data_IF_327652526412
#
_entry.id   IF_327652526412
#
_cell.length_a   1.000
_cell.length_b   1.000
_cell.length_c   1.000
_cell.angle_alpha   90.00
_cell.angle_beta   90.00
_cell.angle_gamma   90.00
#
_symmetry.space_group_name_H-M   'P 1'
#
loop_
_entity.id
_entity.type
_entity.pdbx_description
1 polymer ?
#
# COMPACT_ATOMS: atom_id res chain seq x y z
N UNK A 1 16.82 10.98 6.77
CA UNK A 1 16.90 9.57 5.82
C UNK A 1 15.67 9.55 4.91
N UNK A 2 16.25 9.26 3.67
CA UNK A 2 15.18 8.96 3.08
C UNK A 2 14.33 7.70 3.29
N UNK A 3 12.96 7.68 2.85
CA UNK A 3 12.16 5.79 2.57
C UNK A 3 12.54 5.60 1.35
N UNK A 4 13.02 4.32 1.47
CA UNK A 4 13.15 3.71 -0.41
C UNK A 4 11.79 3.25 -0.24
N UNK A 5 11.67 2.22 -1.60
CA UNK A 5 10.67 1.60 -1.62
C UNK A 5 11.68 -0.10 -2.57
N UNK A 6 10.90 -0.97 -2.34
CA UNK A 6 11.52 -1.98 -3.46
C UNK A 6 10.52 -3.59 -3.84
N UNK A 7 10.95 -4.26 -4.18
CA UNK A 7 10.32 -5.65 -4.27
C UNK A 7 11.30 -6.41 -3.90
N UNK A 8 10.74 -7.61 -3.89
CA UNK A 8 11.33 -8.98 -3.45
C UNK A 8 10.58 -10.51 -3.76
N UNK A 9 11.18 -10.87 -4.62
CA UNK A 9 10.04 -12.89 -4.68
C UNK A 9 10.77 -13.46 -3.73
N UNK A 10 9.31 -13.55 -2.79
CA UNK A 10 9.67 -14.84 -1.88
C UNK A 10 9.32 -16.24 -2.68
N UNK A 11 9.69 -17.06 -2.44
CA UNK A 11 10.04 -18.40 -2.98
C UNK A 11 10.01 -19.73 -2.22
N UNK A 12 8.83 -20.17 -2.32
CA UNK A 12 8.86 -21.02 -1.49
C UNK A 12 7.54 -22.64 -2.17
N UNK A 13 7.75 -23.88 -2.05
CA UNK A 13 7.05 -24.59 -2.23
C UNK A 13 7.04 -24.75 -3.69
N UNK A 14 7.84 -23.95 -4.61
CA UNK A 14 7.52 -24.13 -6.46
C UNK A 14 6.82 -22.45 -6.42
N UNK A 15 6.40 -21.95 -5.63
CA UNK A 15 5.16 -20.48 -5.92
C UNK A 15 6.20 -19.36 -5.61
N UNK A 16 5.71 -18.52 -6.54
CA UNK A 16 7.18 -17.11 -6.46
C UNK A 16 6.07 -16.72 -5.89
N UNK A 17 5.82 -15.35 -4.79
CA UNK A 17 4.80 -14.00 -4.58
C UNK A 17 5.99 -13.18 -4.53
N UNK A 18 5.68 -11.90 -5.23
CA UNK A 18 5.91 -10.32 -5.29
C UNK A 18 5.80 -9.52 -3.89
N UNK A 19 6.82 -9.22 -3.11
CA UNK A 19 6.71 -8.37 -1.96
C UNK A 19 6.75 -6.97 -1.95
N UNK A 20 6.14 -6.00 -2.31
CA UNK A 20 6.48 -4.44 -1.64
C UNK A 20 6.87 -4.62 -0.24
N UNK A 21 7.68 -3.44 0.17
CA UNK A 21 8.42 -3.00 1.33
C UNK A 21 9.31 -1.86 0.86
N UNK A 22 8.92 -0.68 2.12
CA UNK A 22 9.22 0.11 2.68
C UNK A 22 10.67 -0.24 3.35
N UNK A 23 11.62 0.74 3.21
CA UNK A 23 13.00 0.81 3.57
C UNK A 23 13.34 2.30 4.52
N UNK A 24 13.70 2.67 5.57
CA UNK A 24 14.52 3.18 5.98
C UNK A 24 16.09 2.90 7.30
N UNK A 25 16.87 3.53 7.47
CA UNK A 25 17.96 3.34 8.12
C UNK A 25 18.63 2.42 8.47
N UNK A 26 20.32 2.26 9.24
CA UNK A 26 21.01 1.49 9.28
C UNK A 26 21.36 0.58 10.75
N UNK A 27 20.05 0.96 11.43
CA UNK A 27 20.23 -0.29 12.67
C UNK A 27 19.85 -1.09 12.41
N UNK A 28 19.79 -2.16 13.85
CA UNK A 28 19.50 -3.48 13.59
C UNK A 28 17.88 -3.60 13.16
N UNK A 29 17.26 -4.47 12.42
CA UNK A 29 16.14 -4.65 11.64
C UNK A 29 15.12 -4.75 12.15
N UNK A 30 13.95 -3.41 11.78
CA UNK A 30 12.73 -3.80 12.82
C UNK A 30 11.43 -3.59 11.55
N UNK A 31 10.89 -5.10 11.78
CA UNK A 31 9.93 -5.26 11.28
C UNK A 31 9.05 -4.60 11.10
N UNK A 32 7.81 -4.08 10.59
CA UNK A 32 6.37 -3.61 10.40
C UNK A 32 5.64 -3.85 10.36
N UNK A 33 4.60 -4.34 10.80
CA UNK A 33 3.29 -4.96 10.18
C UNK A 33 2.30 -4.26 9.94
N UNK A 34 1.50 -3.54 9.07
CA UNK A 34 0.89 -3.05 9.29
C UNK A 34 -0.47 -4.02 9.33
N UNK A 35 -1.67 -2.54 9.49
CA UNK A 35 -3.24 -2.84 9.58
C UNK A 35 -4.20 -2.86 8.57
N UNK A 36 -4.88 -4.05 8.59
CA UNK A 36 -6.42 -4.09 7.40
C UNK A 36 -7.07 -3.43 7.45
N UNK A 37 -7.33 -2.62 6.14
CA UNK A 37 -7.45 -2.78 4.77
C UNK A 37 -6.23 -1.64 4.41
N UNK A 38 -5.31 -1.21 5.48
CA UNK A 38 -3.95 -0.56 5.11
C UNK A 38 -2.75 -1.34 3.86
N UNK A 39 -2.02 -0.43 3.70
CA UNK A 39 -0.10 -0.59 3.46
C UNK A 39 0.79 -0.55 4.38
N UNK A 40 1.75 -0.68 4.21
CA UNK A 40 3.23 -0.29 4.34
C UNK A 40 2.87 1.47 4.50
N UNK A 41 2.42 1.65 3.69
CA UNK A 41 2.28 3.50 3.67
C UNK A 41 2.18 4.08 4.91
N UNK A 42 0.95 3.24 5.71
CA UNK A 42 0.78 3.82 6.69
C UNK A 42 1.73 4.41 7.60
N UNK A 43 2.96 3.15 7.57
CA UNK A 43 4.18 3.95 8.70
C UNK A 43 5.14 4.95 8.01
N UNK A 44 4.90 5.46 7.15
CA UNK A 44 5.58 6.69 6.62
C UNK A 44 6.22 7.45 7.56
N UNK A 45 5.48 8.19 8.11
CA UNK A 45 5.96 9.11 9.32
C UNK A 45 6.39 8.47 10.72
N UNK A 46 6.05 7.02 10.69
CA UNK A 46 6.55 6.22 11.93
C UNK A 46 8.34 5.66 11.59
N UNK A 47 8.27 5.48 9.91
CA UNK A 47 9.69 5.33 9.80
C UNK A 47 10.98 6.38 9.37
N UNK A 48 10.21 7.71 9.82
CA UNK A 48 11.06 8.83 9.62
C UNK A 48 11.92 8.90 11.19
N UNK A 49 10.80 8.58 11.97
CA UNK A 49 11.34 8.72 13.60
C UNK A 49 12.24 7.45 13.79
N UNK A 50 11.60 6.74 13.47
CA UNK A 50 12.65 5.29 14.21
C UNK A 50 13.48 4.39 13.14
N UNK A 51 13.45 5.29 12.07
CA UNK A 51 14.69 4.73 11.38
C UNK A 51 16.17 5.46 11.49
N UNK A 52 16.32 6.50 12.97
CA UNK A 52 17.19 6.37 13.41
C UNK A 52 17.94 5.57 14.52
N UNK A 53 17.18 5.21 15.10
CA UNK A 53 17.45 3.63 15.89
C UNK A 53 17.73 2.74 15.01
N UNK A 54 16.73 1.99 13.90
CA UNK A 54 16.65 0.62 13.56
C UNK A 54 16.72 1.04 11.76
N UNK A 55 17.09 0.14 11.15
CA UNK A 55 16.38 -0.50 9.92
C UNK A 55 14.86 -0.95 10.00
N UNK A 56 14.65 0.25 9.65
CA UNK A 56 13.03 -0.18 9.23
C UNK A 56 12.57 -0.96 8.02
N UNK A 57 12.14 -1.79 7.98
CA UNK A 57 11.18 -2.93 7.33
C UNK A 57 9.81 -2.91 6.86
N UNK A 58 8.74 -2.20 6.48
CA UNK A 58 7.48 -2.20 6.27
C UNK A 58 7.09 -3.14 5.15
N UNK A 59 6.80 -4.38 5.35
CA UNK A 59 6.28 -5.02 4.10
C UNK A 59 5.36 -4.57 3.83
N UNK A 60 4.32 -4.27 2.49
CA UNK A 60 3.09 -4.48 2.37
C UNK A 60 2.69 -6.32 2.39
N UNK A 61 1.44 -6.24 3.50
CA UNK A 61 1.30 -7.89 3.66
C UNK A 61 0.14 -8.40 2.49
N UNK A 62 0.51 -9.71 2.13
CA UNK A 62 0.14 -10.38 1.42
C UNK A 62 -1.83 -10.03 0.66
N UNK A 63 -1.75 -9.60 -0.42
CA UNK A 63 -3.36 -9.26 -1.05
C UNK A 63 -3.13 -7.73 -0.39
N UNK A 64 -2.21 -6.82 -0.03
CA UNK A 64 -2.82 -5.61 0.61
C UNK A 64 -1.27 -5.06 -0.86
N UNK A 65 -1.96 -3.23 -0.79
CA UNK A 65 -0.43 -2.87 -1.57
C UNK A 65 0.17 -3.20 -2.72
N UNK A 66 1.09 -3.17 -2.93
CA UNK A 66 1.53 -3.85 -4.00
C UNK A 66 2.23 -5.37 -4.02
N UNK A 67 2.12 -5.61 -2.99
CA UNK A 67 2.46 -7.18 -2.89
C UNK A 67 1.15 -8.54 -3.36
N UNK A 68 1.93 -9.36 -3.85
CA UNK A 68 0.82 -10.36 -4.37
C UNK A 68 -0.22 -11.03 -3.20
N UNK A 69 -1.69 -11.42 -3.41
CA UNK A 69 -1.83 -12.26 -2.53
C UNK A 69 -1.65 -13.83 -2.42
N UNK A 70 -1.93 -14.25 -1.44
CA UNK A 70 -1.74 -15.80 -0.98
C UNK A 70 -3.25 -16.48 -1.43
N UNK A 71 -2.57 -17.74 -2.43
CA UNK A 71 -3.48 -18.13 -2.78
C UNK A 71 -4.64 -18.96 -2.20
N UNK A 72 -5.74 -19.38 -2.67
CA UNK A 72 -6.72 -19.77 -2.26
C UNK A 72 -7.39 -19.28 -0.89
N UNK A 73 -7.99 -19.88 0.13
CA UNK A 73 -8.48 -19.38 1.25
C UNK A 73 -7.59 -19.05 2.84
N UNK A 74 -6.44 -18.40 2.35
CA UNK A 74 -5.30 -18.08 3.75
C UNK A 74 -6.04 -17.74 5.00
N UNK A 75 -5.57 -18.35 6.27
CA UNK A 75 -6.07 -18.46 7.54
C UNK A 75 -4.85 -17.40 8.24
N UNK A 76 -4.86 -17.38 9.22
CA UNK A 76 -3.59 -16.43 10.04
C UNK A 76 -2.79 -16.88 10.02
N UNK A 77 -2.24 -18.20 10.30
CA UNK A 77 -1.42 -19.49 10.14
C UNK A 77 -0.40 -18.85 8.48
N UNK A 78 -0.86 -19.17 7.78
CA UNK A 78 -0.32 -18.48 6.44
C UNK A 78 -0.09 -17.27 6.36
N UNK A 79 -0.50 -16.55 6.79
CA UNK A 79 -0.41 -14.75 7.21
C UNK A 79 1.07 -14.36 7.22
N UNK A 80 0.93 -15.44 9.06
CA UNK A 80 2.00 -15.44 9.85
C UNK A 80 3.53 -16.39 9.03
N UNK A 81 3.19 -17.22 8.69
CA UNK A 81 4.24 -17.65 7.32
C UNK A 81 4.79 -17.18 6.80
N UNK A 82 3.94 -16.35 6.04
CA UNK A 82 4.17 -15.19 4.76
C UNK A 82 5.23 -14.18 5.68
N UNK A 83 4.70 -13.80 6.48
CA UNK A 83 6.11 -12.83 7.03
C UNK A 83 7.65 -13.48 7.34
N UNK A 84 7.29 -14.47 8.14
CA UNK A 84 8.40 -15.35 7.95
C UNK A 84 9.36 -15.66 6.99
N UNK A 85 8.40 -16.25 5.49
CA UNK A 85 9.16 -16.28 4.36
C UNK A 85 9.86 -15.13 3.95
N UNK A 86 8.98 -14.05 4.10
CA UNK A 86 9.82 -12.70 3.74
C UNK A 86 10.98 -12.01 4.49
N UNK A 87 11.00 -12.83 5.69
CA UNK A 87 12.21 -12.72 6.56
C UNK A 87 13.51 -13.30 5.97
N UNK A 88 13.09 -14.52 5.40
CA UNK A 88 14.35 -15.51 4.96
C UNK A 88 14.76 -14.99 3.42
N UNK A 89 13.68 -14.44 2.84
CA UNK A 89 13.73 -14.14 1.38
C UNK A 89 14.63 -13.08 1.41
N UNK A 90 14.47 -12.26 2.58
CA UNK A 90 15.54 -10.67 2.73
C UNK A 90 16.85 -11.21 3.42
N UNK A 91 17.08 -12.39 3.58
CA UNK A 91 18.30 -12.69 4.54
C UNK A 91 17.93 -12.30 5.79
N UNK A 92 17.15 -11.98 6.46
CA UNK A 92 16.74 -11.55 8.26
C UNK A 92 16.67 -12.67 8.80
N UNK A 93 18.01 -13.03 9.39
CA UNK A 93 17.48 -14.37 11.00
C UNK A 93 17.17 -14.05 11.73
N UNK A 94 17.36 -12.83 11.99
CA UNK A 94 15.84 -12.36 13.54
C UNK A 94 16.04 -10.73 13.86
N UNK A 95 15.13 -10.24 14.25
CA UNK A 95 14.56 -8.84 14.12
C UNK A 95 13.94 -8.55 15.08
N UNK A 96 13.83 -7.20 15.69
CA UNK A 96 12.55 -6.82 16.45
C UNK A 96 11.18 -6.66 15.32
N UNK A 97 10.14 -6.30 15.82
CA UNK A 97 8.63 -6.33 15.22
C UNK A 97 7.83 -5.31 15.66
N UNK A 98 7.20 -4.56 14.94
CA UNK A 98 6.21 -3.87 15.50
C UNK A 98 4.94 -4.31 14.57
N UNK A 99 4.05 -3.97 15.33
CA UNK A 99 2.53 -4.09 14.54
C UNK A 99 1.13 -3.52 15.19
N UNK A 100 0.22 -2.88 14.07
CA UNK A 100 -0.80 -1.77 14.41
C UNK A 100 -1.80 -2.95 14.02
N UNK A 101 -2.98 -2.99 14.50
CA UNK A 101 -3.94 -4.03 14.71
C UNK A 101 -3.91 -5.51 14.58
N UNK A 102 -4.65 -5.41 12.98
CA UNK A 102 -4.20 -6.65 12.60
C UNK A 102 -2.96 -6.98 12.37
N UNK A 103 -1.79 -6.27 11.75
CA UNK A 103 -0.51 -6.66 11.88
C UNK A 103 -0.06 -7.19 13.65
N UNK A 104 -0.50 -6.62 14.54
CA UNK A 104 -0.10 -7.28 15.83
C UNK A 104 -0.94 -8.91 16.30
N UNK A 105 -1.96 -8.66 15.16
CA UNK A 105 -2.67 -10.60 15.62
C UNK A 105 -1.61 -10.93 14.43
N UNK A 106 -0.66 -11.10 13.27
CA UNK A 106 -0.34 -11.75 12.70
C UNK A 106 1.23 -11.88 13.30
N UNK A 107 1.84 -10.94 13.87
CA UNK A 107 2.84 -11.09 14.62
C UNK A 107 2.86 -11.66 15.82
N UNK A 108 2.23 -11.65 16.97
CA UNK A 108 1.99 -12.68 17.92
C UNK A 108 2.17 -13.85 17.28
N UNK A 109 0.88 -14.46 16.04
CA UNK A 109 0.32 -15.43 15.75
C UNK A 109 2.07 -16.07 15.02
N UNK A 110 2.90 -15.27 14.75
CA UNK A 110 4.34 -15.34 13.86
C UNK A 110 5.22 -16.19 15.05
N UNK A 111 5.40 -15.09 16.07
CA UNK A 111 6.28 -15.14 17.58
C UNK A 111 5.37 -16.23 18.41
N UNK A 112 4.25 -17.02 18.20
CA UNK A 112 3.94 -18.66 19.01
C UNK A 112 4.46 -19.41 18.09
N UNK A 113 4.66 -19.60 16.76
CA UNK A 113 5.23 -20.48 15.63
C UNK A 113 6.74 -20.41 15.57
N UNK A 114 6.96 -19.72 15.56
CA UNK A 114 8.63 -19.46 15.11
C UNK A 114 9.19 -18.15 15.86
N UNK A 115 9.44 -18.30 17.51
CA UNK A 115 9.08 -17.35 19.15
C UNK A 115 11.11 -16.72 18.39
N UNK A 116 11.95 -17.71 18.20
CA UNK A 116 13.68 -17.44 17.73
C UNK A 116 13.63 -16.49 17.08
N UNK A 117 12.88 -16.45 16.17
CA UNK A 117 12.73 -14.98 15.01
C UNK A 117 12.84 -13.58 15.10
N UNK A 118 12.17 -13.37 16.61
CA UNK A 118 12.00 -12.27 16.77
C UNK A 118 12.54 -11.77 18.28
N UNK A 119 12.91 -11.10 18.52
CA UNK A 119 14.17 -10.37 19.59
C UNK A 119 12.87 -9.46 20.65
N UNK A 120 11.65 -8.82 20.42
CA UNK A 120 10.81 -8.49 21.05
C UNK A 120 9.99 -8.16 20.33
N UNK A 121 8.32 -7.74 20.59
CA UNK A 121 7.33 -7.38 19.87
C UNK A 121 6.66 -5.95 20.47
N UNK A 122 6.67 -4.84 19.42
CA UNK A 122 5.65 -3.85 20.46
C UNK A 122 4.27 -3.91 19.07
N UNK A 123 3.29 -4.20 19.53
CA UNK A 123 1.78 -4.00 19.45
C UNK A 123 1.25 -3.14 20.11
N UNK A 124 0.71 -2.31 18.84
CA UNK A 124 -0.38 -1.20 19.34
C UNK A 124 -1.84 -1.84 18.65
N UNK A 125 -2.99 -1.79 19.26
CA UNK A 125 -4.03 -2.04 19.47
C UNK A 125 -4.36 -3.60 19.32
N UNK A 126 -4.22 -4.50 20.13
CA UNK A 126 -4.64 -5.74 20.34
C UNK A 126 -6.19 -6.48 20.75
N UNK A 127 -6.64 -6.96 19.19
CA UNK A 127 -8.07 -6.92 19.74
C UNK A 127 -8.19 -8.97 20.48
N UNK A 128 -8.74 -8.61 21.37
CA UNK A 128 -9.74 -9.75 22.15
C UNK A 128 -10.74 -9.63 21.81
N UNK A 129 -11.51 -10.20 20.90
CA UNK A 129 -13.03 -10.49 20.86
C UNK A 129 -13.47 -11.14 21.92
N UNK A 130 -15.30 -10.73 22.06
CA UNK A 130 -15.92 -11.59 22.92
C UNK A 130 -16.37 -12.50 21.04
N UNK A 131 -16.92 -13.41 21.86
CA UNK A 131 -17.94 -14.92 21.02
C UNK A 131 -18.90 -13.89 20.18
N UNK A 132 -19.89 -12.97 20.99
CA UNK A 132 -21.00 -12.16 20.15
C UNK A 132 -20.38 -11.18 19.77
N UNK A 133 -19.29 -10.40 19.58
CA UNK A 133 -18.44 -9.59 18.78
C UNK A 133 -18.15 -10.49 17.46
N UNK A 134 -17.01 -11.30 17.86
CA UNK A 134 -16.83 -12.10 16.63
C UNK A 134 -18.17 -12.59 15.58
N UNK A 135 -19.23 -13.12 16.43
CA UNK A 135 -20.25 -13.34 15.68
C UNK A 135 -21.09 -11.96 14.35
N UNK A 136 -20.93 -11.07 15.12
CA UNK A 136 -21.13 -9.86 14.42
C UNK A 136 -20.20 -9.12 13.55
N UNK A 137 -19.15 -9.37 13.42
CA UNK A 137 -17.90 -9.21 12.65
C UNK A 137 -18.12 -10.02 11.35
N UNK A 138 -18.73 -11.28 11.19
CA UNK A 138 -18.66 -12.13 10.44
C UNK A 138 -19.31 -11.44 8.75
N UNK A 139 -19.81 -12.35 7.98
CA UNK A 139 -20.14 -12.01 6.32
C UNK A 139 -20.32 -10.42 6.09
N UNK A 140 -21.10 -9.50 7.47
CA UNK A 140 -21.42 -8.69 6.99
C UNK A 140 -19.90 -7.13 7.27
N UNK A 141 -18.91 -7.89 7.49
CA UNK A 141 -18.03 -7.05 7.77
C UNK A 141 -17.08 -6.71 6.65
N UNK A 142 -17.02 -7.82 5.57
CA UNK A 142 -16.13 -8.07 4.49
C UNK A 142 -16.89 -8.37 3.66
N UNK A 143 -17.96 -7.64 2.71
CA UNK A 143 -18.85 -7.68 1.62
C UNK A 143 -17.78 -7.80 0.48
N UNK A 144 -17.84 -8.81 -0.53
CA UNK A 144 -17.00 -9.08 -1.76
C UNK A 144 -17.26 -7.26 -2.37
N UNK A 145 -16.13 -7.09 -2.87
CA UNK A 145 -15.11 -5.90 -3.57
C UNK A 145 -14.73 -6.24 -5.15
N UNK A 146 -15.87 -6.48 -6.24
CA UNK A 146 -15.60 -6.27 -7.48
C UNK A 146 -15.65 -5.10 -8.10
N UNK A 147 -14.73 -4.70 -9.05
CA UNK A 147 -15.40 -3.86 -10.53
C UNK A 147 -16.17 -4.03 -10.72
N UNK A 148 -17.02 -3.05 -10.72
CA UNK A 148 -18.51 -3.38 -11.61
C UNK A 148 -18.43 -2.76 -12.98
N UNK A 149 -19.39 -3.14 -14.24
CA UNK A 149 -19.24 -2.54 -15.16
C UNK A 149 -19.53 -0.71 -15.13
N UNK A 150 -20.55 -0.13 -14.28
CA UNK A 150 -21.10 1.11 -15.06
C UNK A 150 -20.46 1.78 -13.37
N UNK A 151 -19.43 1.39 -12.73
CA UNK A 151 -18.74 2.37 -11.62
C UNK A 151 -19.64 2.10 -10.09
N UNK A 152 -20.41 1.09 -9.76
CA UNK A 152 -21.30 0.97 -8.80
C UNK A 152 -20.34 1.22 -7.88
N UNK A 153 -19.61 0.19 -7.25
CA UNK A 153 -18.71 -0.13 -6.74
C UNK A 153 -18.08 0.86 -5.58
N UNK A 154 -17.56 1.96 -6.66
CA UNK A 154 -16.43 3.31 -6.17
C UNK A 154 -17.60 3.94 -5.69
N UNK A 155 -19.15 4.13 -5.87
CA UNK A 155 -19.94 5.19 -4.85
C UNK A 155 -19.74 4.24 -3.48
N UNK A 156 -20.00 2.65 -3.55
CA UNK A 156 -20.40 2.39 -2.53
C UNK A 156 -19.07 2.48 -1.41
N UNK A 157 -17.50 2.35 -2.18
CA UNK A 157 -16.37 2.16 -1.49
C UNK A 157 -16.08 3.64 -0.82
N UNK A 158 -16.68 4.72 -1.65
CA UNK A 158 -16.14 6.29 -0.80
C UNK A 158 -17.22 5.87 0.37
N UNK A 159 -18.21 5.98 0.09
CA UNK A 159 -19.55 6.13 1.16
C UNK A 159 -19.19 5.09 2.09
N UNK A 160 -18.43 3.73 2.24
CA UNK A 160 -17.90 2.52 2.78
C UNK A 160 -16.82 2.86 3.98
N UNK A 161 -16.24 3.99 3.21
CA UNK A 161 -14.63 4.31 3.62
C UNK A 161 -15.17 5.16 4.78
N UNK A 162 -16.38 6.37 4.94
CA UNK A 162 -16.69 7.34 4.74
C UNK A 162 -16.86 6.92 6.11
N UNK A 163 -18.00 6.59 6.41
CA UNK A 163 -19.02 6.04 7.50
C UNK A 163 -18.01 4.85 8.78
N UNK A 164 -16.99 4.37 8.17
CA UNK A 164 -15.68 3.88 8.96
C UNK A 164 -15.19 4.93 9.57
N UNK A 165 -15.31 6.32 9.22
CA UNK A 165 -14.29 7.15 10.32
C UNK A 165 -15.78 7.31 10.77
N UNK A 166 -17.13 7.45 10.83
CA UNK A 166 -18.15 7.85 12.07
C UNK A 166 -18.00 6.79 12.42
N UNK A 167 -18.61 5.53 12.40
CA UNK A 167 -19.10 4.33 13.74
C UNK A 167 -17.85 3.24 13.23
N UNK A 168 -17.92 2.55 14.20
CA UNK A 168 -17.83 0.85 14.57
C UNK A 168 -18.02 0.01 15.13
N UNK A 169 -18.97 -1.14 14.49
CA UNK A 169 -18.06 -1.24 12.91
C UNK A 169 -18.99 -0.42 12.11
N UNK A 170 -18.73 -0.34 10.65
CA UNK A 170 -18.85 1.00 9.81
C UNK A 170 -20.26 0.57 9.48
N UNK A 171 -20.83 -0.66 9.39
CA UNK A 171 -22.30 -0.36 8.83
C UNK A 171 -23.34 -0.51 10.20
N UNK A 172 -22.97 -0.45 11.21
CA UNK A 172 -24.23 -0.23 12.47
C UNK A 172 -24.03 1.04 13.02
N UNK A 173 -24.74 1.51 11.89
CA UNK A 173 -25.33 3.29 11.88
C UNK A 173 -26.18 3.96 13.12
N UNK A 174 -25.78 3.60 13.71
CA UNK A 174 -26.50 4.18 15.82
C UNK A 174 -25.64 4.67 16.35
N UNK A 175 -26.38 5.56 17.55
CA UNK A 175 -25.22 6.55 18.36
C UNK A 175 -24.61 5.86 19.04
N UNK A 176 -24.67 4.20 19.49
CA UNK A 176 -23.84 3.44 20.30
C UNK A 176 -22.60 3.20 20.13
N UNK A 177 -22.38 3.08 18.57
CA UNK A 177 -21.26 2.39 17.87
C UNK A 177 -20.85 4.01 16.70
N UNK A 178 -20.82 5.04 17.28
CA UNK A 178 -20.65 6.55 17.32
C UNK A 178 -19.22 6.38 17.74
N UNK A 179 -18.26 6.78 16.90
CA UNK A 179 -16.62 7.14 17.09
C UNK A 179 -16.29 8.24 17.59
N UNK A 180 -15.52 8.96 18.62
CA UNK A 180 -15.50 9.87 19.58
C UNK A 180 -14.97 10.78 18.43
N UNK A 181 -14.34 10.66 17.47
CA UNK A 181 -13.60 11.64 16.75
C UNK A 181 -14.30 11.13 14.89
N UNK A 182 -15.17 11.68 14.51
CA UNK A 182 -15.36 11.55 13.21
C UNK A 182 -14.77 12.49 12.18
N UNK A 183 -13.83 11.71 10.70
CA UNK A 183 -13.48 12.58 9.63
C UNK A 183 -14.31 13.06 8.23
N UNK A 184 -14.44 14.19 7.90
CA UNK A 184 -14.67 14.44 6.77
C UNK A 184 -13.77 15.00 5.82
N UNK A 185 -12.55 14.85 5.71
CA UNK A 185 -11.85 15.40 4.91
C UNK A 185 -11.35 14.47 3.97
N UNK A 186 -11.68 14.89 2.80
CA UNK A 186 -11.84 14.07 1.11
C UNK A 186 -10.18 13.09 1.03
N UNK A 187 -9.01 13.79 1.60
CA UNK A 187 -7.88 13.30 0.92
C UNK A 187 -7.85 12.04 1.93
N UNK A 188 -8.26 12.50 3.38
CA UNK A 188 -8.02 10.96 4.30
C UNK A 188 -8.73 9.56 3.81
N UNK A 189 -9.88 9.90 2.99
CA UNK A 189 -10.90 8.82 2.85
C UNK A 189 -10.56 8.15 1.45
N UNK A 190 -9.73 9.50 0.24
CA UNK A 190 -9.10 8.72 -0.71
C UNK A 190 -8.09 7.95 -0.43
N UNK A 191 -7.59 7.86 0.27
CA UNK A 191 -5.99 7.36 0.71
C UNK A 191 -6.47 6.00 1.09
N UNK A 192 -7.67 5.74 1.75
CA UNK A 192 -7.84 4.71 1.90
C UNK A 192 -9.00 3.70 1.06
N UNK A 193 -9.31 4.84 0.39
CA UNK A 193 -9.99 4.27 -1.34
C UNK A 193 -9.20 3.68 -1.94
N UNK A 194 -8.30 4.25 -2.27
CA UNK A 194 -7.20 3.78 -3.10
C UNK A 194 -6.67 2.54 -2.53
N UNK A 195 -6.11 2.49 -1.37
CA UNK A 195 -5.40 1.38 -0.52
C UNK A 195 -6.07 -0.02 -1.37
N UNK A 196 -7.85 0.12 -1.07
CA UNK A 196 -9.00 -1.03 -1.15
C UNK A 196 -8.89 -0.99 -2.63
N UNK A 197 -8.70 0.00 -3.63
CA UNK A 197 -8.94 -0.32 -4.98
C UNK A 197 -7.45 -1.32 -5.69
N UNK A 198 -6.30 -0.80 -4.60
CA UNK A 198 -5.03 -1.53 -4.82
C UNK A 198 -5.07 -3.48 -4.46
N UNK A 199 -5.93 -3.08 -3.24
CA UNK A 199 -5.79 -4.33 -3.04
C UNK A 199 -7.25 -5.22 -3.69
N UNK A 200 -8.00 -4.49 -4.43
CA UNK A 200 -9.01 -5.27 -4.65
C UNK A 200 -10.12 -6.45 -3.74
N UNK A 201 -10.27 -7.57 -4.19
CA UNK A 201 -11.11 -8.74 -3.29
C UNK A 201 -9.99 -9.26 -2.22
N UNK A 202 -8.73 -8.87 -2.50
CA UNK A 202 -7.72 -9.46 -1.88
C UNK A 202 -7.99 -9.35 -0.68
N UNK A 203 -8.38 -8.20 -0.22
CA UNK A 203 -8.93 -7.52 1.68
C UNK A 203 -9.50 -8.42 2.30
N UNK A 204 -10.49 -9.06 1.34
CA UNK A 204 -11.50 -10.13 2.20
C UNK A 204 -10.67 -11.33 2.75
N UNK A 205 -9.73 -11.79 2.03
CA UNK A 205 -9.04 -12.75 2.84
C UNK A 205 -8.39 -12.38 3.79
N UNK A 206 -6.99 -11.67 3.50
CA UNK A 206 -6.32 -10.94 4.80
C UNK A 206 -7.29 -10.72 6.09
N UNK A 207 -7.85 -9.73 5.56
CA UNK A 207 -8.87 -8.77 6.82
C UNK A 207 -9.55 -9.87 7.87
N UNK A 208 -10.30 -11.01 6.25
CA UNK A 208 -11.04 -11.83 7.27
C UNK A 208 -10.07 -13.19 8.02
N UNK A 209 -9.12 -13.46 7.25
CA UNK A 209 -7.84 -14.04 8.40
C UNK A 209 -7.67 -14.07 9.44
N UNK A 210 -7.80 -12.49 9.82
CA UNK A 210 -7.47 -11.90 11.23
C UNK A 210 -9.10 -12.01 12.04
N UNK A 211 -10.08 -11.37 11.50
CA UNK A 211 -11.32 -11.68 11.83
C UNK A 211 -11.44 -13.26 12.44
N UNK A 212 -11.28 -14.11 11.84
CA UNK A 212 -11.54 -15.84 12.30
C UNK A 212 -10.52 -16.21 13.10
N UNK A 213 -9.27 -15.09 13.27
CA UNK A 213 -8.06 -15.93 13.87
C UNK A 213 -8.39 -16.37 15.59
N UNK A 214 -7.63 -17.09 15.99
CA UNK A 214 -7.75 -17.41 17.27
C UNK A 214 -7.22 -15.78 17.89
N UNK A 215 -8.00 -15.27 18.92
CA UNK A 215 -7.77 -14.08 19.42
C UNK A 215 -6.68 -14.16 20.56
N UNK A 216 -5.77 -15.44 21.09
CA UNK A 216 -5.36 -15.66 22.27
C UNK A 216 -3.97 -15.32 22.76
N UNK A 217 -4.01 -14.59 23.62
CA UNK A 217 -2.03 -14.90 23.69
C UNK A 217 -1.43 -15.86 24.23
N UNK A 218 -0.44 -16.26 23.82
CA UNK A 218 0.21 -17.15 24.58
C UNK A 218 0.20 -17.14 26.00
N UNK A 219 0.30 -18.73 26.51
CA UNK A 219 -0.26 -18.86 28.05
C UNK A 219 0.86 -18.93 28.49
N UNK A 220 0.44 -18.51 30.08
CA UNK A 220 1.47 -18.40 30.72
C UNK A 220 2.75 -19.42 30.77
N UNK A 221 3.76 -18.70 31.03
CA UNK A 221 4.90 -19.91 31.21
C UNK A 221 5.50 -20.37 29.73
N UNK A 222 4.53 -19.87 29.08
CA UNK A 222 5.16 -20.46 27.50
C UNK A 222 6.23 -19.07 26.91
N UNK A 223 7.43 -19.88 26.44
CA UNK A 223 8.69 -19.57 26.24
C UNK A 223 8.19 -18.69 24.97
N UNK A 224 8.41 -17.43 24.78
CA UNK A 224 8.12 -16.59 23.75
C UNK A 224 8.57 -15.26 23.94
N UNK A 225 9.27 -14.60 22.69
CA UNK A 225 10.01 -12.60 22.78
C UNK A 225 8.92 -11.84 23.31
N UNK A 226 10.00 -11.17 24.36
CA UNK A 226 8.72 -10.40 25.54
C UNK A 226 8.58 -9.22 24.27
N UNK A 227 7.30 -8.69 24.93
CA UNK A 227 5.73 -8.12 24.06
C UNK A 227 5.47 -7.04 24.85
N UNK A 228 5.58 -5.86 24.19
CA UNK A 228 4.65 -4.73 25.13
C UNK A 228 3.09 -4.59 24.07
N UNK A 229 2.43 -4.64 24.66
CA UNK A 229 0.65 -4.28 24.23
C UNK A 229 0.48 -3.12 24.91
N UNK A 230 -0.25 -2.01 23.72
CA UNK A 230 -0.61 -0.28 24.38
C UNK A 230 -1.50 -0.43 23.56
N UNK A 231 -2.50 0.30 23.46
CA UNK A 231 -3.44 1.29 23.20
C UNK A 231 -3.54 2.62 23.85
N UNK A 232 -4.19 3.79 22.71
CA UNK A 232 -4.13 4.87 23.11
C UNK A 232 -6.00 5.36 23.25
N UNK A 233 -6.63 6.13 23.88
CA UNK A 233 -7.56 6.70 24.28
C UNK A 233 -8.71 7.10 23.20
N UNK A 234 -9.41 6.57 22.96
CA UNK A 234 -10.19 6.63 21.62
C UNK A 234 -9.78 5.20 20.36
N UNK A 235 -8.99 4.62 20.76
CA UNK A 235 -8.51 3.46 19.65
C UNK A 235 -9.49 2.60 20.33
N UNK A 236 -10.42 2.38 19.51
CA UNK A 236 -11.60 1.03 19.26
C UNK A 236 -10.94 -0.23 19.88
N UNK A 237 -9.82 -0.78 19.60
CA UNK A 237 -9.06 -1.87 20.71
C UNK A 237 -8.49 -1.79 22.07
N UNK A 238 -8.69 -0.65 22.30
CA UNK A 238 -8.51 0.36 23.74
C UNK A 238 -9.09 -0.65 25.21
N UNK A 239 -10.28 -0.89 25.25
CA UNK A 239 -10.81 -2.21 26.22
C UNK A 239 -10.21 -3.82 25.53
N UNK A 240 -9.94 -3.97 25.04
CA UNK A 240 -9.66 -4.75 24.86
C UNK A 240 -8.45 -5.31 25.80
N UNK A 241 -7.38 -4.62 25.57
CA UNK A 241 -6.48 -4.86 27.12
C UNK A 241 -6.77 -5.61 28.23
N UNK A 242 -7.80 -4.95 28.91
CA UNK A 242 -8.34 -5.00 29.98
C UNK A 242 -8.96 -7.38 29.75
N UNK A 243 -8.86 -7.61 28.65
CA UNK A 243 -9.48 -8.87 28.34
C UNK A 243 -8.36 -10.04 28.03
N UNK A 244 -7.23 -8.99 27.93
CA UNK A 244 -6.18 -10.10 27.82
C UNK A 244 -5.71 -11.55 28.70
N UNK A 245 -5.97 -11.72 29.89
CA UNK A 245 -6.08 -12.32 30.96
C UNK A 245 -4.76 -12.70 31.37
N UNK A 246 -3.98 -13.58 31.82
CA UNK A 246 -3.07 -13.91 32.30
C UNK A 246 -1.79 -14.08 30.97
N UNK A 247 -1.08 -12.84 31.29
CA UNK A 247 0.46 -12.71 30.67
C UNK A 247 1.82 -13.74 30.57
N UNK A 248 1.84 -14.29 29.84
CA UNK A 248 3.39 -14.78 29.76
C UNK A 248 4.56 -13.54 30.26
N UNK A 249 5.32 -14.41 31.04
CA UNK A 249 5.98 -13.48 32.32
C UNK A 249 6.93 -12.39 31.68
N UNK A 250 7.43 -12.46 30.74
CA UNK A 250 8.04 -11.03 30.16
C UNK A 250 7.17 -10.44 28.70
N UNK A 251 6.09 -10.25 29.16
CA UNK A 251 4.92 -9.94 28.52
C UNK A 251 4.42 -8.71 28.80
N UNK A 252 4.04 -6.98 28.81
CA UNK A 252 3.23 -5.92 29.51
C UNK A 252 2.25 -5.70 28.43
N UNK A 253 1.19 -5.32 29.60
CA UNK A 253 0.04 -4.26 28.31
C UNK A 253 -0.42 -3.15 29.64
N UNK A 254 -0.22 -2.08 28.40
CA UNK A 254 -0.79 -0.93 28.92
C UNK A 254 -1.74 0.17 28.38
N UNK A 255 -2.43 0.63 29.24
CA UNK A 255 -3.19 1.76 28.08
C UNK A 255 -2.61 3.15 28.18
N UNK A 256 -2.44 3.94 27.28
CA UNK A 256 -2.01 5.38 27.25
C UNK A 256 -2.73 6.15 26.49
N UNK A 257 -2.55 7.48 26.44
CA UNK A 257 -3.55 8.67 26.61
C UNK A 257 -3.54 9.14 25.08
N UNK A 258 -2.32 8.95 24.27
CA UNK A 258 -2.29 9.81 22.91
C UNK A 258 -2.10 8.73 21.66
N UNK A 259 -1.61 8.80 20.77
CA UNK A 259 -1.20 8.00 19.70
C UNK A 259 0.11 7.81 19.67
N UNK A 260 0.76 9.51 20.40
CA UNK A 260 2.41 9.99 20.33
C UNK A 260 2.76 8.92 21.58
N UNK A 261 1.83 8.91 22.54
CA UNK A 261 2.26 8.08 23.85
C UNK A 261 2.53 6.70 23.54
N UNK A 262 1.65 6.05 22.60
CA UNK A 262 1.74 5.09 22.19
C UNK A 262 3.09 4.72 21.50
N UNK A 263 3.36 5.46 20.52
CA UNK A 263 4.85 5.36 19.27
C UNK A 263 6.33 5.58 20.46
N UNK A 264 5.61 6.58 21.06
CA UNK A 264 6.97 6.80 22.53
C UNK A 264 7.26 5.25 23.53
N UNK A 265 6.47 4.67 23.88
CA UNK A 265 5.98 3.53 24.96
C UNK A 265 6.67 2.26 23.81
N UNK A 266 6.28 2.45 22.43
CA UNK A 266 6.41 1.30 21.88
C UNK A 266 8.36 1.45 21.13
N UNK A 267 8.43 2.66 20.88
CA UNK A 267 9.80 3.06 20.55
C UNK A 267 10.91 2.45 21.93
N UNK A 268 10.48 3.23 22.98
CA UNK A 268 11.26 3.11 24.09
C UNK A 268 11.17 1.59 24.43
N UNK A 269 10.87 0.19 24.43
CA UNK A 269 10.66 -0.66 24.68
C UNK A 269 11.28 -1.77 23.56
N UNK A 270 11.39 -1.37 22.06
CA UNK A 270 12.22 -1.94 21.18
C UNK A 270 13.44 -1.73 21.48
N UNK A 271 13.88 0.02 21.62
CA UNK A 271 15.29 0.15 22.22
C UNK A 271 16.11 -0.75 23.35
N UNK A 272 15.30 -1.08 24.40
CA UNK A 272 15.54 -2.00 25.14
C UNK A 272 16.03 -2.95 25.14
N UNK A 273 15.93 -4.04 23.78
CA UNK A 273 16.07 -5.04 23.78
C UNK A 273 16.99 -5.16 22.37
N UNK A 274 17.95 -5.45 22.49
CA UNK A 274 19.20 -5.90 21.43
C UNK A 274 18.81 -6.50 20.75
N UNK A 275 18.95 -6.02 19.40
CA UNK A 275 18.31 -6.77 18.18
C UNK A 275 19.81 -7.08 17.05
N UNK A 276 20.52 -7.64 16.67
CA UNK A 276 21.59 -8.15 15.65
C UNK A 276 21.74 -7.25 14.65
N UNK A 277 22.28 -6.91 14.12
CA UNK A 277 22.62 -6.18 13.23
C UNK A 277 22.22 -7.29 11.50
N UNK A 278 21.58 -7.07 10.49
CA UNK A 278 21.40 -7.71 9.66
C UNK A 278 22.73 -7.02 8.50
N UNK A 279 23.22 -7.81 7.77
CA UNK A 279 24.64 -7.51 6.58
C UNK A 279 23.49 -6.73 5.52
N UNK A 280 23.17 -7.30 4.23
CA UNK A 280 22.54 -6.90 3.00
C UNK A 280 21.35 -7.46 3.29
N UNK A 281 20.25 -6.56 2.85
CA UNK A 281 19.04 -6.70 2.61
C UNK A 281 18.79 -7.07 1.45
N UNK A 282 18.04 -8.41 0.67
CA UNK A 282 18.24 -8.65 -0.81
C UNK A 282 16.98 -7.95 -1.57
N UNK A 283 17.49 -7.70 -2.82
CA UNK A 283 16.09 -6.77 -3.56
C UNK A 283 15.40 -7.87 -4.79
N UNK A 284 14.53 -7.29 -5.24
CA UNK A 284 14.34 -7.80 -6.81
C UNK A 284 14.96 -7.47 -7.31
N UNK A 285 15.93 -8.02 -8.97
CA UNK A 285 16.21 -7.77 -9.79
C UNK A 285 15.75 -7.47 -11.09
N UNK A 286 14.69 -6.98 -11.33
CA UNK A 286 13.49 -6.95 -12.61
C UNK A 286 12.63 -5.77 -12.47
N UNK A 287 12.71 -5.33 -10.93
CA UNK A 287 11.73 -4.28 -10.53
C UNK A 287 12.27 -3.22 -9.26
N UNK A 288 12.36 -2.09 -9.35
CA UNK A 288 12.32 -1.25 -8.14
C UNK A 288 12.19 -0.03 -8.47
N UNK A 289 12.92 1.17 -7.55
CA UNK A 289 13.11 1.98 -7.44
C UNK A 289 14.46 2.55 -7.69
N UNK A 290 14.17 3.77 -8.51
CA UNK A 290 15.61 4.77 -8.20
C UNK A 290 15.77 6.20 -7.74
N UNK A 291 16.16 6.27 -6.72
CA UNK A 291 16.60 7.79 -6.69
C UNK A 291 16.75 8.76 -7.09
N UNK A 292 16.10 10.22 -7.42
CA UNK A 292 16.69 10.63 -8.77
C UNK A 292 16.17 12.24 -7.85
N UNK A 293 17.66 12.96 -7.99
CA UNK A 293 17.54 13.88 -7.09
C UNK A 293 17.67 15.19 -8.48
N UNK A 294 17.23 16.14 -8.87
CA UNK A 294 17.41 16.99 -9.64
C UNK A 294 16.71 18.41 -8.91
N UNK A 295 16.89 19.88 -9.41
CA UNK A 295 16.20 20.93 -9.17
C UNK A 295 14.96 21.11 -8.74
N UNK A 296 14.53 20.59 -9.85
CA UNK A 296 12.45 20.42 -9.91
C UNK A 296 12.05 19.39 -9.07
N UNK A 297 12.79 18.28 -9.05
CA UNK A 297 12.08 17.14 -8.29
C UNK A 297 13.32 16.23 -7.52
N UNK A 298 12.83 15.76 -6.38
CA UNK A 298 13.33 14.91 -5.35
C UNK A 298 12.29 14.10 -4.67
N UNK A 299 12.85 12.31 -5.98
CA UNK A 299 11.82 11.65 -5.56
C UNK A 299 12.28 10.21 -5.74
N UNK A 300 11.75 9.31 -5.69
CA UNK A 300 11.74 7.52 -6.02
C UNK A 300 10.90 7.37 -7.52
N UNK A 301 11.48 6.99 -8.63
CA UNK A 301 11.06 6.25 -10.19
C UNK A 301 11.25 5.22 -9.86
N UNK A 302 9.72 4.90 -9.99
CA UNK A 302 9.49 3.33 -10.36
C UNK A 302 10.02 2.99 -11.66
N UNK A 303 10.68 2.07 -11.61
CA UNK A 303 11.30 1.12 -12.85
C UNK A 303 10.39 -0.43 -12.49
N UNK A 304 10.52 -0.80 -13.91
CA UNK A 304 10.07 -2.19 -14.25
C UNK A 304 11.15 -2.84 -15.91
N UNK A 305 11.57 -4.34 -15.70
CA UNK A 305 12.12 -4.90 -17.27
C UNK A 305 13.78 -5.40 -16.88
N UNK A 306 14.44 -6.15 -17.51
CA UNK A 306 15.42 -7.05 -17.63
C UNK A 306 16.20 -5.84 -17.29
N UNK A 307 17.69 -6.04 -16.11
CA UNK A 307 18.71 -5.53 -16.33
C UNK A 307 19.20 -5.62 -17.83
N UNK A 308 20.09 -4.30 -17.88
CA UNK A 308 21.23 -4.50 -19.11
C UNK A 308 20.40 -4.25 -20.76
N UNK A 309 19.04 -4.12 -20.50
CA UNK A 309 18.14 -3.83 -21.69
C UNK A 309 18.60 -2.05 -22.35
N UNK A 310 18.58 -2.08 -23.07
CA UNK A 310 19.43 -0.90 -23.92
C UNK A 310 18.09 0.22 -23.67
N UNK A 311 16.78 -0.20 -23.89
CA UNK A 311 15.72 0.93 -24.12
C UNK A 311 14.65 1.00 -23.17
N UNK A 312 14.70 2.78 -22.66
CA UNK A 312 13.70 2.65 -22.11
C UNK A 312 12.60 3.74 -22.25
N UNK A 313 11.52 2.52 -21.96
CA UNK A 313 9.99 2.97 -22.40
C UNK A 313 9.44 3.53 -21.60
N UNK A 314 8.94 4.90 -21.98
CA UNK A 314 7.92 5.67 -21.52
C UNK A 314 5.91 5.57 -21.56
N UNK A 315 5.22 5.63 -20.61
CA UNK A 315 3.42 5.50 -21.06
C UNK A 315 2.97 6.69 -21.12
N UNK A 316 2.28 7.06 -21.77
CA UNK A 316 1.52 8.37 -22.45
C UNK A 316 0.85 8.83 -20.95
N UNK A 317 0.82 9.86 -20.75
CA UNK A 317 -0.06 11.06 -20.06
C UNK A 317 -0.92 10.31 -19.80
N UNK A 318 -1.57 10.15 -18.16
CA UNK A 318 -2.89 9.52 -17.08
C UNK A 318 -2.95 8.13 -17.41
N UNK A 319 -1.62 7.23 -17.97
CA UNK A 319 -1.27 6.07 -17.80
C UNK A 319 -0.28 5.47 -16.88
N UNK A 320 -0.16 4.34 -16.50
CA UNK A 320 0.74 3.97 -15.91
C UNK A 320 1.94 3.06 -16.89
N UNK A 321 3.35 2.28 -16.65
CA UNK A 321 3.70 1.67 -17.35
C UNK A 321 3.07 0.14 -17.39
N UNK A 322 3.29 -0.50 -18.34
CA UNK A 322 2.69 -1.92 -18.81
C UNK A 322 3.79 -2.85 -17.50
N UNK A 323 2.86 -3.71 -17.01
CA UNK A 323 2.95 -4.62 -16.14
C UNK A 323 4.46 -6.17 -16.79
N UNK A 324 4.69 -5.79 -17.70
CA UNK A 324 5.23 -6.79 -18.62
C UNK A 324 5.95 -6.13 -20.30
N UNK A 325 6.97 -4.98 -19.50
CA UNK A 325 7.74 -4.55 -20.64
C UNK A 325 8.12 -5.26 -21.88
N UNK A 326 8.11 -5.01 -22.91
CA UNK A 326 8.93 -5.89 -24.47
C UNK A 326 10.30 -6.15 -24.25
N UNK A 327 10.66 -8.00 -24.49
CA UNK A 327 11.91 -8.09 -24.16
C UNK A 327 13.11 -7.06 -24.90
N UNK A 328 13.95 -6.83 -23.60
CA UNK A 328 15.00 -5.84 -24.50
C UNK A 328 14.69 -4.43 -23.74
N UNK A 329 13.79 -4.02 -23.11
CA UNK A 329 13.05 -2.94 -22.75
C UNK A 329 13.14 -3.20 -21.35
N UNK A 330 13.14 -1.50 -20.64
CA UNK A 330 12.61 -0.84 -19.21
C UNK A 330 11.65 -0.05 -18.94
N UNK A 331 10.57 -0.53 -18.49
CA UNK A 331 9.49 0.67 -18.28
C UNK A 331 9.86 0.96 -17.18
N UNK A 332 9.32 3.15 -17.27
CA UNK A 332 9.43 3.55 -15.70
C UNK A 332 7.59 4.20 -15.83
N UNK A 333 7.53 4.39 -14.57
CA UNK A 333 6.54 5.57 -14.42
C UNK A 333 6.83 6.73 -14.16
N UNK A 334 6.45 8.30 -15.18
CA UNK A 334 7.44 9.10 -14.67
C UNK A 334 6.35 9.37 -13.53
N UNK A 335 7.41 10.66 -12.93
CA UNK A 335 6.99 11.73 -11.83
C UNK A 335 5.50 11.88 -11.41
N UNK A 336 4.55 11.53 -11.06
CA UNK A 336 3.48 11.52 -10.51
C UNK A 336 2.28 10.91 -11.29
N UNK A 337 3.11 9.34 -11.68
CA UNK A 337 2.22 8.82 -12.36
C UNK A 337 2.91 7.34 -11.72
N UNK A 338 1.49 5.93 -12.28
CA UNK A 338 1.83 5.32 -11.31
C UNK A 338 2.70 4.76 -9.99
N UNK A 339 3.38 4.02 -10.13
CA UNK A 339 4.24 4.12 -8.74
C UNK A 339 5.44 5.07 -8.20
N UNK A 340 5.65 6.24 -8.82
CA UNK A 340 6.91 6.94 -8.99
C UNK A 340 6.26 8.20 -7.75
N UNK A 341 7.08 8.88 -7.34
CA UNK A 341 6.63 10.12 -6.84
C UNK A 341 6.58 11.47 -7.29
N UNK A 342 5.28 12.12 -6.64
CA UNK A 342 4.73 13.44 -7.06
C UNK A 342 5.94 14.22 -7.44
N UNK A 343 5.85 15.75 -8.52
CA UNK A 343 6.60 16.22 -8.24
C UNK A 343 6.64 17.13 -7.22
N UNK A 344 7.70 18.12 -6.15
CA UNK A 344 7.61 19.03 -5.49
C UNK A 344 6.84 20.51 -5.65
N UNK A 345 5.12 20.07 -5.52
CA UNK A 345 4.20 21.46 -6.30
C UNK A 345 3.83 21.24 -7.27
N UNK A 346 3.65 21.98 -8.32
CA UNK A 346 3.37 21.85 -9.15
C UNK A 346 4.18 21.48 -10.27
N UNK A 347 3.54 20.26 -11.13
CA UNK A 347 5.05 19.57 -12.24
C UNK A 347 4.97 20.90 -13.52
N UNK A 348 6.23 20.41 -13.80
CA UNK A 348 6.79 21.28 -15.24
C UNK A 348 5.83 21.25 -16.41
N UNK A 349 5.53 22.32 -16.95
CA UNK A 349 4.80 22.39 -18.00
C UNK A 349 5.90 21.99 -19.34
N UNK A 350 7.43 22.37 -19.10
CA UNK A 350 8.45 22.47 -20.39
C UNK A 350 8.90 21.19 -20.19
N UNK A 351 9.16 20.55 -21.25
CA UNK A 351 9.52 19.43 -22.22
C UNK A 351 11.63 19.40 -21.06
N UNK A 352 12.13 20.45 -20.93
CA UNK A 352 13.23 20.23 -20.39
C UNK A 352 13.33 19.68 -18.55
N UNK A 353 12.61 20.09 -18.00
CA UNK A 353 12.76 19.47 -16.43
C UNK A 353 12.19 17.69 -17.01
N UNK A 354 11.00 17.67 -17.29
CA UNK A 354 10.85 15.98 -17.85
C UNK A 354 12.32 15.19 -18.03
N UNK A 355 12.84 15.63 -19.08
CA UNK A 355 14.03 15.12 -19.90
C UNK A 355 15.50 14.65 -18.51
N UNK A 356 15.33 15.42 -17.94
CA UNK A 356 16.42 15.73 -16.89
C UNK A 356 16.47 14.95 -15.90
N UNK A 357 15.14 14.69 -16.09
CA UNK A 357 14.63 13.24 -14.68
C UNK A 357 14.62 11.91 -15.42
N UNK A 358 14.16 11.64 -16.34
CA UNK A 358 14.60 10.68 -17.71
C UNK A 358 15.90 10.77 -17.97
N UNK A 359 16.57 11.54 -18.24
CA UNK A 359 17.94 11.04 -18.63
C UNK A 359 18.81 10.81 -17.32
N UNK A 360 18.69 10.96 -16.21
CA UNK A 360 18.98 10.67 -14.86
C UNK A 360 18.55 9.45 -14.55
N UNK A 361 17.18 8.63 -14.97
CA UNK A 361 16.99 7.46 -14.65
C UNK A 361 17.69 6.53 -15.89
N UNK A 362 17.71 6.94 -16.81
CA UNK A 362 18.10 6.17 -18.44
C UNK A 362 19.67 5.72 -18.02
N UNK A 363 20.65 6.76 -17.20
CA UNK A 363 21.57 6.92 -17.15
C UNK A 363 22.22 5.71 -15.77
N UNK A 364 21.04 5.58 -14.64
CA UNK A 364 20.89 4.80 -13.57
C UNK A 364 21.05 3.22 -14.23
N UNK A 365 20.36 3.17 -15.03
CA UNK A 365 19.41 1.95 -15.50
C UNK A 365 20.60 1.23 -17.17
N UNK A 366 21.36 2.13 -17.22
CA UNK A 366 22.43 2.04 -18.88
C UNK A 366 21.55 1.71 -19.83
N UNK A 367 20.40 2.25 -19.62
CA UNK A 367 19.66 2.16 -21.31
C UNK A 367 20.84 3.37 -21.99
N UNK A 368 20.10 3.48 -23.43
CA UNK A 368 20.78 4.39 -24.08
C UNK A 368 19.76 4.84 -25.14
N UNK A 369 18.90 4.17 -25.45
CA UNK A 369 17.29 4.71 -26.29
C UNK A 369 16.37 4.79 -25.57
N UNK A 370 15.66 6.16 -25.88
CA UNK A 370 14.04 6.28 -25.42
C UNK A 370 13.22 6.53 -26.13
N UNK A 371 12.36 5.67 -26.35
CA UNK A 371 11.09 5.21 -26.38
C UNK A 371 9.99 6.23 -26.00
N UNK A 372 9.32 7.00 -26.37
CA UNK A 372 8.88 7.68 -26.30
C UNK A 372 6.52 7.59 -26.58
N UNK A 373 5.82 7.75 -26.03
CA UNK A 373 4.62 8.13 -26.48
C UNK A 373 4.15 8.85 -27.11
N UNK A 374 3.33 8.30 -28.09
CA UNK A 374 2.42 8.84 -28.83
C UNK A 374 1.32 10.44 -28.41
N UNK A 375 1.65 11.57 -28.81
CA UNK A 375 0.94 12.27 -28.44
C UNK A 375 -0.69 13.08 -29.09
N UNK A 376 -1.88 12.84 -28.40
CA UNK A 376 -2.79 12.82 -29.52
C UNK A 376 -3.07 14.48 -29.60
N UNK A 377 -3.17 14.96 -30.76
CA UNK A 377 -3.54 16.54 -30.76
C UNK A 377 -4.77 16.91 -30.41
N UNK A 378 -5.09 16.92 -29.10
CA UNK A 378 -6.46 17.04 -28.14
C UNK A 378 -6.13 18.84 -27.21
N UNK A 379 -7.19 18.97 -26.67
CA UNK A 379 -7.16 20.09 -25.73
C UNK A 379 -7.05 19.50 -24.28
N UNK A 380 -6.01 19.89 -23.39
CA UNK A 380 -5.32 19.01 -22.60
C UNK A 380 -6.18 19.46 -21.51
N UNK A 381 -6.64 20.29 -20.90
CA UNK A 381 -8.09 20.89 -19.76
C UNK A 381 -9.00 19.78 -20.03
N UNK A 382 -9.14 19.10 -21.25
CA UNK A 382 -10.44 18.30 -21.39
C UNK A 382 -10.43 17.07 -20.77
N UNK A 383 -8.67 16.82 -21.53
CA UNK A 383 -8.55 15.25 -21.72
C UNK A 383 -7.95 15.11 -19.92
N UNK A 384 -8.15 15.56 -19.43
CA UNK A 384 -7.02 15.20 -18.09
C UNK A 384 -7.93 16.53 -17.22
N UNK A 385 -9.03 16.43 -16.81
CA UNK A 385 -9.78 17.01 -15.94
C UNK A 385 -9.43 17.03 -14.69
N UNK A 386 -9.55 17.79 -13.42
CA UNK A 386 -9.41 17.93 -12.12
C UNK A 386 -9.77 16.92 -11.35
N UNK A 387 -9.03 15.84 -11.40
CA UNK A 387 -9.29 14.59 -10.19
C UNK A 387 -9.23 14.69 -8.78
N UNK A 388 -8.91 15.46 -8.74
CA UNK A 388 -8.70 16.05 -7.10
C UNK A 388 -10.55 15.49 -5.76
N UNK A 389 -9.90 14.56 -4.68
CA UNK A 389 -10.52 13.99 -4.36
C UNK A 389 -11.67 15.22 -3.81
N UNK A 390 -12.56 14.76 -4.09
CA UNK A 390 -13.99 15.99 -3.14
C UNK A 390 -15.04 15.50 -2.18
N UNK A 391 -15.74 16.22 -1.47
CA UNK A 391 -16.31 15.77 -0.63
C UNK A 391 -17.91 14.20 -1.01
N UNK A 392 -17.61 13.93 -2.01
CA UNK A 392 -18.77 13.11 -2.71
C UNK A 392 -18.39 11.76 -3.33
N UNK A 393 -17.02 11.88 -3.60
CA UNK A 393 -15.95 10.80 -4.47
C UNK A 393 -16.41 11.23 -5.90
N UNK A 394 -16.84 12.29 -6.64
CA UNK A 394 -17.70 12.21 -7.77
C UNK A 394 -16.26 12.35 -8.19
N UNK A 395 -15.04 12.78 -8.03
CA UNK A 395 -13.79 12.30 -9.31
C UNK A 395 -13.66 10.55 -9.52
N UNK A 396 -13.89 9.59 -8.58
CA UNK A 396 -14.07 8.19 -8.86
C UNK A 396 -15.00 7.81 -9.94
N UNK A 397 -16.06 8.41 -10.53
CA UNK A 397 -16.79 8.16 -11.51
C UNK A 397 -16.71 8.88 -12.81
N UNK A 398 -15.72 10.50 -12.32
CA UNK A 398 -15.51 11.04 -13.55
C UNK A 398 -14.55 10.19 -14.55
N UNK A 399 -13.75 9.56 -13.40
CA UNK A 399 -11.99 9.16 -14.04
C UNK A 399 -13.12 7.67 -14.74
N UNK A 400 -13.71 6.84 -14.06
CA UNK A 400 -14.25 5.95 -14.56
C UNK A 400 -15.02 5.93 -15.58
N UNK A 401 -15.85 7.16 -15.97
CA UNK A 401 -16.22 7.44 -17.61
C UNK A 401 -15.13 7.58 -18.31
N UNK A 402 -14.60 8.46 -18.26
CA UNK A 402 -12.92 8.82 -18.85
C UNK A 402 -12.93 7.78 -19.51
N UNK A 403 -12.65 6.58 -18.83
CA UNK A 403 -11.75 5.11 -19.38
C UNK A 403 -12.21 4.24 -20.03
N UNK A 404 -13.57 4.52 -20.00
CA UNK A 404 -14.67 3.71 -20.46
C UNK A 404 -14.45 4.86 -21.88
N UNK A 405 -14.87 5.81 -21.96
CA UNK A 405 -15.21 6.70 -22.94
C UNK A 405 -13.57 5.95 -23.96
N UNK A 406 -12.74 6.26 -23.43
CA UNK A 406 -11.43 6.54 -24.34
C UNK A 406 -10.97 5.11 -24.63
N UNK A 407 -12.00 4.02 -24.92
CA UNK A 407 -11.53 2.79 -25.79
C UNK A 407 -12.90 3.18 -27.13
N UNK A 408 -13.88 3.81 -26.76
CA UNK A 408 -14.90 3.82 -27.44
C UNK A 408 -14.54 4.68 -28.48
N UNK A 409 -14.10 6.19 -28.16
CA UNK A 409 -13.85 7.58 -28.19
C UNK A 409 -12.84 8.34 -28.51
N UNK A 410 -12.14 8.89 -29.51
CA UNK A 410 -10.95 9.45 -29.62
C UNK A 410 -11.30 10.90 -30.44
N UNK A 411 -11.14 12.61 -29.36
CA UNK A 411 -10.86 12.37 -28.11
C UNK A 411 -11.91 12.00 -27.67
N UNK A 412 -11.59 11.03 -26.29
CA UNK A 412 -13.04 10.77 -25.40
C UNK A 412 -14.15 11.43 -25.02
N UNK A 413 -13.83 12.68 -25.01
CA UNK A 413 -14.80 14.10 -25.02
C UNK A 413 -15.47 14.49 -26.26
N UNK A 414 -15.69 13.85 -27.23
CA UNK A 414 -16.25 13.95 -28.44
C UNK A 414 -16.98 13.05 -28.93
N UNK A 415 -18.03 12.54 -28.51
CA UNK A 415 -19.14 11.54 -28.94
C UNK A 415 -19.90 11.73 -30.00
N UNK A 416 -19.78 11.98 -30.94
CA UNK A 416 -20.02 11.49 -32.18
C UNK A 416 -19.75 10.40 -33.34
N UNK A 417 -19.96 10.15 -34.25
CA UNK A 417 -19.95 9.45 -35.61
C UNK A 417 -18.53 9.85 -35.99
N UNK A 418 -17.79 10.76 -35.93
CA UNK A 418 -16.38 11.29 -36.93
C UNK A 418 -15.34 11.32 -35.24
N UNK A 419 -15.79 10.76 -34.13
CA UNK A 419 -14.31 10.27 -33.28
C UNK A 419 -15.10 8.70 -32.94
N UNK A 420 -15.62 7.95 -33.26
CA UNK A 420 -16.08 6.42 -32.50
C UNK A 420 -14.52 5.92 -33.22
N UNK A 421 -14.34 4.88 -32.66
CA UNK A 421 -13.38 3.64 -32.42
C UNK A 421 -13.84 2.71 -32.10
N UNK A 422 -13.15 1.71 -33.28
CA UNK A 422 -13.58 0.20 -33.20
C UNK A 422 -12.33 0.05 -31.85
N UNK A 423 -13.23 -1.01 -30.94
CA UNK A 423 -12.46 -1.48 -29.70
C UNK A 423 -12.83 -2.84 -29.64
N UNK A 424 -12.17 -3.50 -28.67
CA UNK A 424 -11.98 -5.05 -28.50
C UNK A 424 -13.65 -4.92 -27.03
N UNK A 425 -14.31 -5.71 -26.94
CA UNK A 425 -15.41 -5.75 -26.35
C UNK A 425 -14.85 -6.00 -25.13
N UNK A 426 -13.44 -6.85 -24.62
CA UNK A 426 -12.82 -7.27 -23.65
C UNK A 426 -12.01 -6.36 -22.83
N UNK A 427 -11.68 -5.19 -23.60
CA UNK A 427 -11.53 -3.57 -23.39
C UNK A 427 -12.29 -3.38 -21.86
N UNK A 428 -13.70 -3.09 -22.41
CA UNK A 428 -14.70 -2.76 -21.32
C UNK A 428 -14.88 -3.55 -19.97
N UNK A 429 -14.16 -4.43 -19.74
CA UNK A 429 -13.75 -5.58 -18.91
C UNK A 429 -13.66 -4.98 -17.73
N UNK A 430 -15.00 -5.36 -16.57
CA UNK A 430 -14.41 -4.16 -15.26
C UNK A 430 -13.24 -4.54 -14.71
N UNK A 431 -12.57 -5.27 -14.69
CA UNK A 431 -11.12 -5.50 -13.89
C UNK A 431 -9.95 -4.71 -15.13
N UNK A 432 -10.45 -4.82 -16.09
CA UNK A 432 -8.88 -4.13 -17.49
C UNK A 432 -9.08 -2.47 -16.69
N UNK A 433 -10.62 -2.19 -16.87
CA UNK A 433 -11.40 -0.38 -16.34
C UNK A 433 -10.90 -0.16 -15.14
N UNK A 434 -10.73 -1.14 -13.85
CA UNK A 434 -10.22 -0.45 -12.73
C UNK A 434 -8.59 -0.58 -12.94
N UNK A 435 -7.94 -1.40 -13.51
CA UNK A 435 -6.36 -1.01 -13.91
C UNK A 435 -6.09 0.52 -14.31
N UNK A 436 -6.92 0.49 -15.81
CA UNK A 436 -6.67 1.68 -16.12
C UNK A 436 -7.37 3.23 -15.31
N UNK A 437 -8.85 2.92 -14.14
CA UNK A 437 -8.91 3.15 -13.35
C UNK A 437 -8.23 4.20 -12.30
N UNK A 438 -7.82 3.43 -11.86
CA UNK A 438 -6.80 3.51 -11.12
C UNK A 438 -5.63 4.41 -11.17
N UNK A 439 -4.63 4.08 -12.29
CA UNK A 439 -3.84 4.56 -13.24
C UNK A 439 -3.94 6.12 -13.31
N UNK A 440 -5.27 6.66 -13.86
CA UNK A 440 -5.75 7.61 -13.99
C UNK A 440 -5.98 8.66 -13.23
N UNK A 441 -5.94 7.98 -11.76
CA UNK A 441 -6.48 8.92 -10.89
C UNK A 441 -5.24 8.99 -10.06
N UNK A 442 -4.20 8.12 -10.59
CA UNK A 442 -2.88 8.07 -9.31
C UNK A 442 -1.80 9.79 -10.52
N UNK A 443 -2.27 9.52 -11.53
CA UNK A 443 -1.10 9.97 -12.62
C UNK A 443 -1.75 11.45 -12.37
N UNK A 444 -1.16 12.31 -11.62
CA UNK A 444 -1.75 13.45 -10.83
C UNK A 444 -0.51 14.97 -11.97
N UNK A 445 0.17 14.11 -12.62
CA UNK A 445 0.91 15.43 -13.35
C UNK A 445 0.56 14.82 -14.81
N UNK A 446 -0.59 14.55 -15.34
CA UNK A 446 -0.87 13.78 -16.56
C UNK A 446 -1.01 15.32 -17.40
N UNK A 447 -1.92 16.33 -17.25
CA UNK A 447 -1.76 17.48 -17.74
C UNK A 447 -0.36 18.00 -17.98
N UNK A 448 0.09 18.19 -17.14
CA UNK A 448 1.48 18.71 -17.19
C UNK A 448 2.61 17.95 -17.97
N UNK A 449 2.67 16.54 -17.99
CA UNK A 449 3.15 15.99 -18.96
C UNK A 449 2.65 15.88 -20.59
N UNK A 450 1.75 16.03 -20.59
CA UNK A 450 1.03 16.39 -21.77
C UNK A 450 1.90 17.66 -22.23
N UNK A 451 1.26 18.69 -21.70
CA UNK A 451 1.80 19.87 -21.98
C UNK A 451 3.27 19.75 -22.64
N UNK A 452 4.16 19.19 -21.83
CA UNK A 452 5.37 19.25 -21.77
C UNK A 452 5.83 18.61 -23.18
N UNK A 453 4.79 17.41 -23.50
CA UNK A 453 5.26 16.52 -24.95
C UNK A 453 5.09 17.45 -25.91
N UNK A 454 3.68 18.20 -25.77
CA UNK A 454 3.45 18.73 -26.79
C UNK A 454 4.82 19.84 -27.57
N UNK A 455 5.63 20.40 -26.44
CA UNK A 455 6.76 21.03 -26.48
C UNK A 455 7.97 20.35 -26.47
N UNK A 456 8.06 18.98 -26.60
CA UNK A 456 9.21 18.16 -27.41
C UNK A 456 9.54 18.65 -28.57
#
# INVERSE_FOLDING_TARGET
MRITRHFIDVRKNGQSRRVHYRRAGNGPPLLMVHQSPRSSKEYETLIEKWAENFTCIAPDTAGFGQSDALPGQPEINDFADSVIDLLDALGIGKCAAYGFHSGGIILVTAAKRQANRFTCLAVGGYAVWSPEEMALFSDRYLPEFHPAAYGEHLAWLWNRILEQSWFFPWFATDDAHRLPVSNDRPERVDAIVREMLDAGNAYQAGYGAVLRAPRDIPAPGTEVPPCLITAYDGDPLQDHIDRLGELPSNWNAQKVRTPEDLENSCLAFLQQHETPLSDRILEAGNEGFISVETEQFDGLVHWRGEQGSETLVLHGPGYAMATEPDPGCIAIDLPGHGLSDAWDGDPPDNWGDWRVVIDAVAANLGTTDVRYPDLPACDPDRLYPDLSPDRFGNYLHMAWQIVRARHMFAPWYEVDPAHEKAFDADDLDPENLAREHLALIQASAAKHYHLALQSR
#
